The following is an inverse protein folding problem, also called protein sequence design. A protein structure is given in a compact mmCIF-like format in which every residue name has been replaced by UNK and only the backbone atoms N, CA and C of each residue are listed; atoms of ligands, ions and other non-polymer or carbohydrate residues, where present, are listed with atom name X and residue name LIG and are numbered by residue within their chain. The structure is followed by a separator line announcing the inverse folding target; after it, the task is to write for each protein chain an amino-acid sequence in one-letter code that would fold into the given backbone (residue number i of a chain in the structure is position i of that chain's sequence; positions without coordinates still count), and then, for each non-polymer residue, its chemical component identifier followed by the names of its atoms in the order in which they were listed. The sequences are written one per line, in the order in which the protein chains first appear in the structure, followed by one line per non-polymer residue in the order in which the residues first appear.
data_IF_443378005213
#
_entry.id   IF_443378005213
#
_cell.length_a   1.000
_cell.length_b   1.000
_cell.length_c   1.000
_cell.angle_alpha   90.00
_cell.angle_beta   90.00
_cell.angle_gamma   90.00
#
_symmetry.space_group_name_H-M   'P 1'
#
loop_
_entity.id
_entity.type
_entity.pdbx_description
1 polymer ?
#
# COMPACT_ATOMS: atom_id res chain seq x y z
N UNK A 1 32.45 12.21 -1.76
CA UNK A 1 31.75 10.71 -2.65
C UNK A 1 31.87 9.88 -2.04
N UNK A 2 32.14 9.59 -0.54
CA UNK A 2 32.14 8.60 0.27
C UNK A 2 30.30 8.75 0.92
N UNK A 3 29.76 9.92 0.65
CA UNK A 3 28.10 9.86 1.12
C UNK A 3 27.21 9.46 0.34
N UNK A 4 27.41 8.95 -0.78
CA UNK A 4 26.38 9.14 -1.77
C UNK A 4 26.25 7.26 -2.15
N UNK A 5 27.48 6.27 -1.00
CA UNK A 5 27.28 4.96 -1.83
C UNK A 5 26.29 4.19 -0.64
N UNK A 6 25.94 4.95 0.36
CA UNK A 6 25.07 4.64 1.95
C UNK A 6 23.70 4.91 1.62
N UNK A 7 23.41 5.51 1.08
CA UNK A 7 21.80 5.89 0.64
C UNK A 7 21.15 5.15 -0.14
N UNK A 8 21.68 4.70 -1.36
CA UNK A 8 21.07 3.91 -2.08
C UNK A 8 20.97 2.26 -2.14
N UNK A 9 22.44 1.32 -0.89
CA UNK A 9 22.78 0.49 -0.62
C UNK A 9 21.32 0.09 0.19
N UNK A 10 20.47 0.79 0.88
CA UNK A 10 19.57 0.65 1.93
C UNK A 10 18.03 1.29 1.34
N UNK A 11 17.83 2.61 0.46
CA UNK A 11 16.58 2.21 0.24
C UNK A 11 15.59 1.52 -0.85
N UNK A 12 16.68 1.16 -1.83
CA UNK A 12 16.14 0.30 -2.78
C UNK A 12 15.71 -1.20 -2.18
N UNK A 13 16.64 -2.17 -1.00
CA UNK A 13 15.74 -3.23 -0.65
C UNK A 13 14.66 -2.90 0.64
N UNK A 14 14.51 -1.70 1.15
CA UNK A 14 13.52 -1.61 1.82
C UNK A 14 12.09 -1.59 1.13
N UNK A 15 12.05 -0.25 0.03
CA UNK A 15 11.21 -0.02 -0.69
C UNK A 15 10.53 -1.53 -1.36
N UNK A 16 11.17 -2.43 -1.88
CA UNK A 16 10.93 -3.59 -2.16
C UNK A 16 10.50 -4.75 -1.38
N UNK A 17 10.92 -4.90 -0.03
CA UNK A 17 10.56 -5.44 1.26
C UNK A 17 9.24 -5.07 1.39
N UNK A 18 9.10 -3.45 1.33
CA UNK A 18 7.70 -3.02 1.88
C UNK A 18 6.45 -3.60 0.73
N UNK A 19 6.98 -3.47 -0.31
CA UNK A 19 5.79 -4.24 -1.65
C UNK A 19 5.33 -4.90 -1.26
N UNK A 20 6.84 -6.17 -1.49
CA UNK A 20 6.53 -7.88 -1.66
C UNK A 20 5.72 -8.49 -0.43
N UNK A 21 5.56 -7.36 0.66
CA UNK A 21 5.12 -7.67 1.96
C UNK A 21 3.84 -7.51 1.80
N UNK A 22 3.39 -5.95 1.60
CA UNK A 22 2.00 -5.34 0.93
C UNK A 22 1.39 -6.04 0.04
N UNK A 23 1.70 -6.61 -1.29
CA UNK A 23 1.23 -7.22 -1.85
C UNK A 23 1.08 -8.84 -1.52
N UNK A 24 1.73 -9.67 -0.96
CA UNK A 24 1.56 -10.63 -0.13
C UNK A 24 0.21 -10.53 1.13
N UNK A 25 0.50 -9.57 1.90
CA UNK A 25 -0.65 -9.27 2.63
C UNK A 25 -2.02 -8.81 1.77
N UNK A 26 -2.17 -8.21 0.86
CA UNK A 26 -3.61 -8.04 0.22
C UNK A 26 -3.99 -9.39 -0.37
N UNK A 27 -2.91 -9.85 -0.81
CA UNK A 27 -3.68 -11.66 -1.44
C UNK A 27 -3.77 -12.18 -0.54
N UNK A 28 -2.94 -12.53 0.78
CA UNK A 28 -3.54 -13.90 1.71
C UNK A 28 -4.74 -13.13 2.97
N UNK A 29 -5.02 -11.57 3.22
CA UNK A 29 -5.39 -11.48 4.13
C UNK A 29 -6.71 -10.61 3.51
N UNK A 30 -6.23 -9.10 2.97
CA UNK A 30 -7.28 -7.89 2.72
C UNK A 30 -8.43 -8.67 1.69
N UNK A 31 -7.67 -9.46 0.65
CA UNK A 31 -8.90 -9.99 -0.58
C UNK A 31 -9.91 -10.99 0.56
N UNK A 32 -9.09 -11.67 1.60
CA UNK A 32 -10.12 -12.76 2.19
C UNK A 32 -10.92 -11.85 2.87
N UNK A 33 -10.92 -10.90 3.49
CA UNK A 33 -11.39 -9.73 4.50
C UNK A 33 -12.29 -9.17 3.55
N UNK A 34 -12.21 -9.00 2.63
CA UNK A 34 -13.06 -7.95 1.43
C UNK A 34 -13.99 -9.40 1.05
N UNK A 35 -13.54 -10.32 1.13
CA UNK A 35 -14.44 -11.46 0.32
C UNK A 35 -14.76 -11.64 -0.89
N UNK A 36 -13.23 -10.99 -1.37
CA UNK A 36 -12.53 -11.51 -2.62
C UNK A 36 -12.31 -12.95 -3.05
N UNK A 37 -11.75 -13.10 -2.29
CA UNK A 37 -10.93 -14.60 -2.17
C UNK A 37 -11.64 -15.63 -0.75
N UNK A 38 -11.35 -17.20 -1.13
CA UNK A 38 -11.45 -17.82 0.13
C UNK A 38 -10.13 -19.00 -0.24
N UNK A 39 -9.22 -18.56 1.53
CA UNK A 39 -8.04 -19.58 1.36
C UNK A 39 -8.74 -21.06 1.37
N UNK A 40 -7.81 -22.03 0.52
CA UNK A 40 -8.28 -23.39 0.62
C UNK A 40 -6.54 -24.19 1.52
N UNK A 41 -6.72 -23.78 3.25
CA UNK A 41 -6.29 -24.22 3.94
C UNK A 41 -6.58 -24.12 5.11
N UNK A 42 -6.10 -25.01 5.96
CA UNK A 42 -6.81 -25.02 7.09
C UNK A 42 -7.04 -24.12 8.09
N UNK A 43 -6.00 -22.72 7.89
CA UNK A 43 -6.96 -21.62 8.50
C UNK A 43 -6.93 -21.04 7.87
N UNK A 44 -7.12 -21.20 6.52
CA UNK A 44 -8.09 -19.90 5.82
C UNK A 44 -9.42 -19.62 5.84
N UNK A 45 -10.35 -20.72 6.18
CA UNK A 45 -11.47 -20.28 6.54
C UNK A 45 -12.00 -19.63 7.75
N UNK A 46 -10.66 -19.34 8.77
CA UNK A 46 -10.47 -18.59 9.91
C UNK A 46 -10.75 -17.11 9.61
N UNK A 47 -9.78 -16.38 8.62
CA UNK A 47 -9.81 -14.95 7.92
C UNK A 47 -11.38 -14.51 6.92
N UNK A 48 -11.41 -15.37 5.85
CA UNK A 48 -13.31 -15.31 5.29
C UNK A 48 -14.10 -15.33 6.49
N UNK A 49 -14.31 -15.79 7.35
CA UNK A 49 -15.29 -16.23 8.84
C UNK A 49 -15.02 -15.09 9.62
N UNK A 50 -14.16 -13.60 9.22
CA UNK A 50 -13.72 -12.60 10.06
C UNK A 50 -13.10 -12.61 11.60
N UNK A 51 -12.38 -14.57 11.33
CA UNK A 51 -11.79 -14.88 12.69
C UNK A 51 -10.35 -14.97 12.81
N UNK A 52 -9.90 -13.24 12.59
CA UNK A 52 -8.73 -12.86 12.65
C UNK A 52 -7.79 -13.45 14.07
N UNK A 53 -6.54 -14.34 13.72
CA UNK A 53 -5.64 -14.59 14.56
C UNK A 53 -4.75 -13.23 15.27
N UNK A 54 -4.26 -13.62 16.42
CA UNK A 54 -3.36 -12.72 16.73
C UNK A 54 -2.28 -12.45 16.19
N UNK A 55 -1.56 -13.60 15.62
CA UNK A 55 -0.38 -14.08 14.44
C UNK A 55 -0.52 -13.32 13.34
N UNK A 56 -1.78 -12.77 12.81
CA UNK A 56 -1.86 -12.36 11.34
C UNK A 56 -1.41 -10.96 11.79
N UNK A 57 -1.54 -10.44 12.99
CA UNK A 57 -1.34 -8.82 13.52
C UNK A 57 -0.23 -8.92 13.81
N UNK A 58 0.45 -9.72 14.44
CA UNK A 58 1.52 -9.67 14.78
C UNK A 58 2.78 -9.75 13.44
N UNK A 59 2.41 -10.30 12.22
CA UNK A 59 2.66 -10.54 11.38
C UNK A 59 3.11 -9.32 10.61
N UNK A 60 2.19 -8.46 10.73
CA UNK A 60 1.93 -7.29 10.04
C UNK A 60 2.67 -6.23 10.60
N UNK A 61 2.57 -6.11 12.29
CA UNK A 61 3.94 -5.45 13.08
C UNK A 61 5.00 -5.85 12.61
N UNK A 62 5.68 -6.64 13.09
CA UNK A 62 7.03 -7.15 12.50
C UNK A 62 7.50 -6.95 11.03
N UNK A 63 6.66 -6.70 10.21
CA UNK A 63 7.02 -6.05 8.84
C UNK A 63 6.90 -5.10 8.85
N UNK A 64 6.29 -4.21 9.30
CA UNK A 64 6.62 -2.99 8.95
C UNK A 64 7.79 -1.96 9.68
N UNK A 65 7.75 -2.98 11.52
CA UNK A 65 8.81 -2.46 11.91
C UNK A 65 10.63 -3.10 11.30
N UNK A 66 10.57 -4.23 10.46
CA UNK A 66 11.73 -4.61 9.96
C UNK A 66 12.00 -3.62 9.05
N UNK A 67 10.91 -3.25 8.36
CA UNK A 67 11.31 -1.92 7.45
C UNK A 67 11.86 -0.70 7.48
N UNK A 68 10.86 -0.32 8.74
CA UNK A 68 10.72 0.90 9.80
C UNK A 68 12.16 1.32 10.15
N UNK A 69 12.82 0.07 10.51
CA UNK A 69 13.88 0.14 11.35
C UNK A 69 15.24 0.49 10.01
N UNK A 70 15.12 -0.11 8.62
CA UNK A 70 15.82 0.20 7.38
C UNK A 70 15.49 2.07 7.64
N UNK A 71 14.20 2.58 7.42
CA UNK A 71 13.72 3.73 7.48
C UNK A 71 14.19 4.97 8.28
N UNK A 72 14.25 4.27 9.37
CA UNK A 72 14.82 5.72 10.23
C UNK A 72 16.40 5.54 10.41
N UNK A 73 16.90 4.22 10.21
CA UNK A 73 18.46 4.43 9.86
C UNK A 73 18.82 5.81 8.79
N UNK A 74 18.14 5.68 7.61
CA UNK A 74 18.41 6.31 6.49
C UNK A 74 17.30 7.68 6.43
N UNK A 75 16.78 8.03 7.78
CA UNK A 75 16.10 9.77 8.05
C UNK A 75 17.42 10.38 9.25
N UNK A 76 18.15 9.18 9.63
CA UNK A 76 19.32 10.42 10.36
C UNK A 76 20.92 10.30 9.28
N UNK A 77 20.83 9.62 8.59
CA UNK A 77 21.77 9.57 7.08
C UNK A 77 21.41 10.70 6.13
N UNK A 78 19.87 10.71 5.82
CA UNK A 78 20.00 11.48 4.59
C UNK A 78 18.79 12.03 4.94
N UNK A 79 18.82 13.48 4.96
CA UNK A 79 17.67 14.99 4.82
C UNK A 79 16.69 14.78 3.69
N UNK A 80 16.81 13.66 2.97
CA UNK A 80 15.92 13.46 1.65
C UNK A 80 14.76 12.68 1.56
N UNK A 81 14.71 11.72 2.32
CA UNK A 81 13.81 10.49 2.35
C UNK A 81 12.51 10.27 3.08
N UNK A 82 12.08 11.61 3.52
CA UNK A 82 10.88 11.64 4.05
C UNK A 82 10.15 11.44 3.63
N UNK A 83 9.57 11.35 2.21
CA UNK A 83 8.41 10.58 1.68
C UNK A 83 8.36 9.11 2.17
N UNK A 84 9.01 8.66 1.20
CA UNK A 84 8.91 7.24 2.40
C UNK A 84 9.03 6.53 3.81
N UNK A 85 9.60 7.78 4.52
CA UNK A 85 8.86 6.66 5.89
C UNK A 85 7.86 7.44 6.47
N UNK A 86 7.08 8.52 5.48
CA UNK A 86 5.89 8.92 5.64
C UNK A 86 4.35 8.00 5.12
N UNK A 87 5.26 7.27 4.12
CA UNK A 87 4.11 6.25 3.58
C UNK A 87 4.47 5.06 4.51
N UNK A 88 5.40 4.82 4.88
CA UNK A 88 5.82 3.23 6.18
C UNK A 88 5.16 3.44 6.93
N UNK A 89 5.08 4.84 7.71
CA UNK A 89 4.65 5.15 8.80
C UNK A 89 2.81 5.01 8.81
N UNK A 90 2.40 6.00 7.93
CA UNK A 90 1.14 5.83 7.88
C UNK A 90 -0.08 4.48 7.59
N UNK A 91 0.96 3.38 6.56
CA UNK A 91 0.17 2.32 6.66
C UNK A 91 0.29 1.95 8.29
N UNK A 92 1.30 1.48 8.71
CA UNK A 92 1.40 0.88 10.66
C UNK A 92 0.44 1.65 11.70
N UNK A 93 0.78 3.11 11.03
CA UNK A 93 -0.37 3.90 12.18
C UNK A 93 -1.88 3.57 11.88
N UNK A 94 -2.80 3.69 10.45
CA UNK A 94 -3.68 3.01 10.21
C UNK A 94 -4.25 1.71 10.81
N UNK A 95 -2.95 1.07 10.24
CA UNK A 95 -3.51 -0.28 11.14
C UNK A 95 -3.40 -0.76 12.22
N UNK A 96 -3.51 0.01 13.07
CA UNK A 96 -3.11 -0.22 14.61
C UNK A 96 -3.49 1.11 15.00
N UNK A 97 -2.90 2.16 15.16
CA UNK A 97 -3.96 3.49 15.74
C UNK A 97 -2.82 3.59 16.88
N UNK A 98 -2.58 4.05 17.69
CA UNK A 98 -1.47 4.12 18.60
C UNK A 98 -0.06 2.96 18.31
N UNK A 99 1.12 3.92 17.94
CA UNK A 99 2.10 3.27 18.12
C UNK A 99 3.65 3.12 18.13
N UNK A 100 4.37 2.69 18.54
CA UNK A 100 5.95 3.44 18.82
C UNK A 100 6.10 4.50 17.61
N UNK A 101 6.43 5.57 17.57
CA UNK A 101 6.72 6.38 16.42
C UNK A 101 8.35 6.73 16.77
N UNK A 102 8.27 8.26 17.78
CA UNK A 102 9.19 9.49 17.91
C UNK A 102 10.19 8.33 19.27
N UNK A 103 9.94 7.39 19.50
CA UNK A 103 11.05 6.84 20.62
C UNK A 103 11.54 5.48 19.74
N UNK A 104 10.54 5.09 18.57
CA UNK A 104 11.02 3.31 17.90
C UNK A 104 12.01 3.66 17.27
N UNK A 105 12.74 2.34 17.70
CA UNK A 105 14.09 2.24 16.68
C UNK A 105 15.29 2.53 17.60
N UNK A 106 15.43 3.85 18.67
CA UNK A 106 16.07 3.87 19.42
C UNK A 106 17.41 3.11 20.34
N UNK A 107 16.80 1.90 20.41
CA UNK A 107 17.48 0.59 20.92
C UNK A 107 18.61 0.48 19.65
N UNK A 108 18.71 0.79 18.70
CA UNK A 108 19.61 0.72 17.33
C UNK A 108 20.86 1.35 17.66
N UNK A 109 20.72 2.75 17.94
CA UNK A 109 21.41 4.20 18.15
C UNK A 109 22.14 4.37 19.57
N UNK A 110 21.09 3.68 20.74
CA UNK A 110 21.67 3.64 21.78
C UNK A 110 22.76 2.18 22.28
N UNK A 111 22.78 1.54 21.35
CA UNK A 111 23.53 0.60 21.54
C UNK A 111 22.81 -0.43 22.42
N UNK A 112 21.60 -0.34 22.86
CA UNK A 112 20.95 -1.67 22.53
C UNK A 112 20.25 -1.28 24.14
N UNK A 113 20.61 0.26 24.92
CA UNK A 113 19.91 0.76 26.34
C UNK A 113 18.42 1.56 26.70
N UNK A 114 17.58 1.28 25.62
CA UNK A 114 16.53 1.84 25.48
C UNK A 114 15.22 0.67 24.32
N UNK A 115 15.15 -0.25 25.27
CA UNK A 115 13.56 -1.27 24.98
C UNK A 115 12.54 -1.30 25.20
N UNK A 116 11.90 -0.03 25.75
CA UNK A 116 10.53 0.15 25.82
C UNK A 116 10.25 1.36 25.59
N UNK A 117 9.81 1.78 24.33
CA UNK A 117 9.47 2.79 23.33
C UNK A 117 7.78 3.14 23.88
N UNK A 118 7.86 4.15 24.48
CA UNK A 118 6.02 4.89 24.39
C UNK A 118 5.56 4.80 22.79
N UNK A 119 4.27 4.40 23.11
CA UNK A 119 3.16 4.36 22.14
C UNK A 119 2.75 5.83 22.07
N UNK A 120 3.11 6.75 20.88
CA UNK A 120 2.04 7.80 20.31
C UNK A 120 1.42 7.39 19.93
N UNK A 121 0.32 8.91 20.18
CA UNK A 121 -0.97 8.70 19.52
C UNK A 121 -1.16 9.09 17.59
N UNK A 122 -2.25 8.54 17.42
CA UNK A 122 -1.97 8.14 15.71
C UNK A 122 -2.04 9.81 15.38
N UNK A 123 -2.67 11.00 16.27
CA UNK A 123 -2.98 11.78 15.94
C UNK A 123 -1.72 12.96 15.59
N UNK A 124 -0.81 12.57 16.54
CA UNK A 124 0.63 13.03 16.80
C UNK A 124 1.68 12.57 15.71
N UNK A 125 1.13 11.16 15.46
CA UNK A 125 2.04 10.27 14.33
C UNK A 125 1.95 11.24 13.21
N UNK A 126 0.16 11.74 12.72
CA UNK A 126 0.03 12.06 11.22
C UNK A 126 -0.24 13.53 11.41
N UNK A 127 0.10 14.50 12.43
CA UNK A 127 1.07 16.03 12.38
C UNK A 127 2.33 15.59 11.94
N UNK A 128 2.85 14.85 12.84
CA UNK A 128 4.59 14.51 12.03
C UNK A 128 5.01 14.40 10.60
N UNK A 129 3.74 13.44 10.33
CA UNK A 129 4.10 12.77 8.66
C UNK A 129 3.33 14.42 7.75
N UNK A 130 2.72 15.13 8.07
CA UNK A 130 2.32 16.18 7.51
C UNK A 130 3.45 17.44 7.45
N UNK A 131 4.17 17.37 8.53
CA UNK A 131 5.29 18.30 8.94
C UNK A 131 6.33 17.96 7.74
N UNK A 132 6.60 16.44 8.08
CA UNK A 132 8.13 15.69 7.04
C UNK A 132 7.49 16.24 5.60
N UNK A 133 6.72 15.65 5.31
CA UNK A 133 5.61 15.63 4.12
C UNK A 133 5.78 17.07 3.36
N UNK A 134 5.59 18.32 3.99
CA UNK A 134 6.18 20.06 3.43
C UNK A 134 7.06 20.31 3.62
N UNK A 135 8.34 19.97 4.55
CA UNK A 135 9.46 20.02 4.39
C UNK A 135 9.80 19.21 3.30
N UNK A 136 9.70 17.99 2.75
CA UNK A 136 10.22 17.36 1.58
C UNK A 136 9.81 18.07 -0.02
N UNK A 137 8.90 18.23 0.23
CA UNK A 137 7.96 19.59 -0.43
C UNK A 137 9.08 20.71 -0.89
N UNK A 138 9.22 21.13 0.23
CA UNK A 138 10.16 22.56 0.19
C UNK A 138 11.63 22.11 -0.68
N UNK A 139 12.21 21.07 -0.12
CA UNK A 139 13.50 20.59 -0.03
C UNK A 139 13.74 20.52 -1.79
N UNK A 140 12.80 19.56 -2.35
CA UNK A 140 12.63 18.99 -3.33
C UNK A 140 11.95 20.58 -4.34
N UNK A 141 11.69 21.56 -3.69
CA UNK A 141 11.54 22.26 -4.78
C UNK A 141 12.67 23.43 -4.85
N UNK A 142 13.48 23.47 -4.06
CA UNK A 142 14.91 24.03 -3.86
C UNK A 142 16.25 23.22 -4.69
N UNK A 143 16.24 21.65 -4.54
CA UNK A 143 16.83 20.72 -5.22
C UNK A 143 16.70 21.58 -7.33
N UNK A 144 18.53 21.62 -7.63
CA UNK A 144 18.72 21.83 -9.12
C UNK A 144 19.24 20.85 -9.63
N UNK A 145 19.33 20.11 -9.23
CA UNK A 145 20.18 18.35 -9.57
C UNK A 145 19.01 17.23 -9.66
N UNK A 146 18.99 16.34 -10.63
CA UNK A 146 18.47 15.00 -10.58
C UNK A 146 19.30 14.29 -9.49
N UNK A 147 18.74 13.13 -8.88
CA UNK A 147 19.27 12.41 -8.09
C UNK A 147 20.33 11.04 -9.34
N UNK A 148 21.23 10.80 -9.32
CA UNK A 148 21.27 9.37 -9.86
C UNK A 148 20.59 8.43 -10.33
N UNK A 149 20.48 8.62 -11.55
CA UNK A 149 19.36 7.44 -12.22
C UNK A 149 19.80 5.96 -12.21
N UNK A 150 21.24 5.85 -12.14
CA UNK A 150 21.46 4.36 -11.14
C UNK A 150 20.64 3.89 -10.09
N UNK A 151 20.77 4.85 -9.02
CA UNK A 151 20.23 4.37 -7.97
C UNK A 151 18.52 4.36 -7.44
N UNK A 152 17.93 5.32 -8.51
CA UNK A 152 16.42 5.10 -8.35
C UNK A 152 15.87 4.40 -9.85
N UNK A 153 15.43 3.38 -9.02
CA UNK A 153 14.84 2.34 -10.13
C UNK A 153 13.52 2.62 -10.19
N UNK A 154 12.78 3.94 -9.47
CA UNK A 154 11.09 4.18 -9.83
C UNK A 154 11.29 5.58 -10.78
N UNK A 155 11.71 6.05 -10.61
CA UNK A 155 11.92 7.59 -11.49
C UNK A 155 12.81 7.93 -12.00
N UNK A 156 14.53 7.03 -11.94
CA UNK A 156 15.50 7.50 -12.69
C UNK A 156 16.17 8.45 -12.07
N UNK A 157 16.20 8.99 -10.83
CA UNK A 157 16.36 10.33 -10.18
C UNK A 157 15.63 11.50 -10.30
N UNK A 158 14.51 11.52 -11.27
CA UNK A 158 13.42 12.89 -11.54
C UNK A 158 12.91 13.23 -10.01
N UNK A 159 13.83 14.29 -9.67
CA UNK A 159 13.70 15.13 -8.60
C UNK A 159 11.65 16.05 -8.62
N UNK A 160 11.60 15.80 -10.02
CA UNK A 160 9.75 16.91 -9.92
C UNK A 160 9.22 15.68 -9.68
N UNK A 161 9.37 14.16 -10.14
CA UNK A 161 8.52 13.16 -9.81
C UNK A 161 8.30 12.66 -8.64
N UNK A 162 9.89 12.59 -8.14
CA UNK A 162 9.49 12.71 -6.67
C UNK A 162 8.65 13.50 -5.58
N UNK A 163 8.51 14.71 -5.72
CA UNK A 163 8.02 15.87 -5.19
C UNK A 163 6.69 15.98 -5.45
N UNK A 164 6.06 15.25 -6.84
CA UNK A 164 5.07 15.00 -7.43
C UNK A 164 4.12 13.47 -6.71
N UNK A 165 5.40 12.98 -6.18
CA UNK A 165 4.83 11.47 -5.40
C UNK A 165 4.73 11.86 -3.77
N UNK A 166 5.45 13.00 -2.97
CA UNK A 166 5.34 13.45 -1.75
C UNK A 166 3.86 14.22 -1.44
N UNK A 167 3.56 15.18 -2.58
CA UNK A 167 2.56 15.56 -2.55
C UNK A 167 1.16 14.99 -2.33
N UNK A 168 1.42 14.13 -3.70
CA UNK A 168 -0.07 12.96 -3.82
C UNK A 168 0.15 12.10 -2.41
N UNK A 169 0.87 11.66 -2.28
CA UNK A 169 1.12 11.01 -0.62
C UNK A 169 0.09 11.79 -0.21
N UNK A 170 0.29 13.18 0.25
CA UNK A 170 0.35 13.83 1.34
C UNK A 170 -1.50 14.30 0.97
N UNK A 171 -2.11 14.67 -0.38
CA UNK A 171 -3.74 14.35 -0.10
C UNK A 171 -4.31 13.27 0.08
N UNK A 172 -3.44 11.69 0.07
CA UNK A 172 -3.86 10.51 0.49
C UNK A 172 -4.17 10.68 1.92
N UNK A 173 -3.02 11.29 2.97
CA UNK A 173 -3.08 10.92 4.34
C UNK A 173 -3.98 12.50 4.52
N UNK A 174 -3.92 13.52 3.91
CA UNK A 174 -5.49 14.73 4.30
C UNK A 174 -6.54 14.18 4.10
N UNK A 175 -6.68 13.24 3.04
CA UNK A 175 -7.92 12.77 3.05
C UNK A 175 -8.86 12.01 4.07
N UNK A 176 -7.78 10.65 4.40
CA UNK A 176 -7.68 10.27 5.44
C UNK A 176 -7.99 11.03 6.66
N UNK A 177 -7.42 12.40 7.23
CA UNK A 177 -7.58 12.81 8.39
C UNK A 177 -8.91 14.13 8.29
N UNK A 178 -9.25 14.10 7.18
CA UNK A 178 -10.46 15.18 6.76
C UNK A 178 -11.79 15.25 7.60
N UNK A 179 -11.96 13.87 7.56
CA UNK A 179 -13.58 13.47 8.29
C UNK A 179 -13.60 13.36 10.02
N UNK A 180 -11.78 13.42 10.20
CA UNK A 180 -11.77 14.06 12.07
C UNK A 180 -11.66 15.16 12.17
N UNK A 181 -11.32 16.19 10.95
CA UNK A 181 -11.66 17.61 11.32
C UNK A 181 -12.88 18.45 11.50
N UNK A 182 -13.80 17.12 10.28
CA UNK A 182 -15.64 17.86 10.64
C UNK A 182 -15.93 17.47 11.67
N UNK A 183 -15.44 16.75 12.69
CA UNK A 183 -15.72 16.49 14.05
C UNK A 183 -14.77 16.84 15.41
N UNK A 184 -13.78 17.25 14.90
CA UNK A 184 -12.53 18.09 15.73
C UNK A 184 -12.99 19.44 16.26
N UNK A 185 -12.86 20.04 17.88
CA UNK A 185 -12.81 21.05 18.27
C UNK A 185 -11.53 21.84 17.50
N UNK A 186 -11.28 23.09 17.24
CA UNK A 186 -10.38 23.68 16.43
C UNK A 186 -9.27 23.68 16.98
N UNK A 187 -9.52 23.69 18.20
CA UNK A 187 -8.28 23.66 19.41
C UNK A 187 -7.24 22.45 18.67
N UNK A 188 -7.51 21.05 18.49
CA UNK A 188 -7.45 19.68 17.98
C UNK A 188 -6.90 19.25 16.68
N UNK A 189 -7.43 20.19 15.61
CA UNK A 189 -7.76 19.75 14.29
C UNK A 189 -6.20 20.01 13.62
N UNK A 190 -6.23 18.62 12.85
CA UNK A 190 -5.03 18.76 11.44
C UNK A 190 -5.06 19.81 10.62
N UNK A 191 -5.92 20.23 10.44
CA UNK A 191 -6.38 21.28 9.14
C UNK A 191 -6.24 20.70 8.38
N UNK A 192 -6.71 19.44 8.26
CA UNK A 192 -6.31 18.30 6.90
C UNK A 192 -7.44 19.31 5.91
N UNK A 193 -8.56 19.82 5.58
CA UNK A 193 -9.68 20.28 4.51
C UNK A 193 -8.81 21.51 4.45
N UNK A 194 -8.53 22.24 5.09
CA UNK A 194 -8.16 23.28 4.81
C UNK A 194 -6.39 22.87 3.60
N UNK A 195 -5.54 22.71 4.34
CA UNK A 195 -4.48 22.13 3.43
C UNK A 195 -4.82 21.17 1.84
N UNK A 196 -6.07 20.31 2.15
CA UNK A 196 -6.15 19.71 0.90
C UNK A 196 -6.90 20.95 -0.09
N UNK A 197 -7.57 21.63 0.46
CA UNK A 197 -8.07 22.85 -1.05
C UNK A 197 -6.66 23.69 -1.32
N UNK A 198 -5.33 23.77 0.05
CA UNK A 198 -4.52 24.51 -0.12
C UNK A 198 -3.59 23.92 -1.43
N UNK A 199 -3.45 22.60 -1.59
CA UNK A 199 -3.17 21.52 -2.27
C UNK A 199 -3.73 21.76 -3.77
N UNK A 200 -4.79 21.53 -3.73
CA UNK A 200 -5.50 21.76 -5.17
C UNK A 200 -5.68 23.52 -6.09
N UNK A 201 -5.35 24.10 -4.88
CA UNK A 201 -5.74 26.13 -5.37
C UNK A 201 -4.14 26.19 -5.63
N UNK A 202 -2.97 26.06 -4.67
CA UNK A 202 -1.75 26.07 -5.99
C UNK A 202 -0.85 24.90 -6.59
N UNK A 203 -1.30 24.23 -7.51
CA UNK A 203 -0.68 23.32 -8.21
C UNK A 203 1.01 23.42 -8.61
N UNK A 204 1.42 24.90 -8.47
CA UNK A 204 3.10 25.24 -8.97
C UNK A 204 3.36 25.16 -7.41
N UNK A 205 2.57 25.75 -6.23
CA UNK A 205 3.76 24.97 -5.20
C UNK A 205 3.44 23.52 -4.55
N UNK A 206 2.55 22.91 -5.12
CA UNK A 206 2.36 21.26 -4.39
C UNK A 206 1.62 20.63 -5.38
N UNK A 207 2.58 20.17 -6.78
CA UNK A 207 2.36 19.33 -8.05
C UNK A 207 2.42 17.97 -7.50
N UNK A 208 1.16 17.56 -8.12
CA UNK A 208 0.29 16.32 -8.01
C UNK A 208 0.87 15.21 -8.92
N UNK A 209 0.56 14.20 -9.01
CA UNK A 209 0.23 13.50 -10.42
C UNK A 209 -0.87 14.04 -11.31
N UNK A 210 -0.05 14.42 -12.47
CA UNK A 210 -1.13 14.89 -13.69
C UNK A 210 -1.82 14.03 -14.57
N UNK A 211 -0.87 12.89 -14.91
CA UNK A 211 -0.56 11.58 -15.68
C UNK A 211 -0.39 10.25 -15.29
N UNK A 212 -0.39 9.24 -16.28
CA UNK A 212 -0.23 7.71 -15.70
C UNK A 212 1.72 7.75 -15.26
N UNK A 213 2.05 8.43 -16.45
CA UNK A 213 3.67 8.47 -16.12
C UNK A 213 4.23 8.91 -14.94
N UNK A 214 3.42 10.01 -13.98
CA UNK A 214 4.13 10.39 -12.93
C UNK A 214 3.53 9.52 -11.82
N UNK A 215 3.07 7.84 -12.18
CA UNK A 215 2.70 6.77 -10.87
C UNK A 215 4.01 6.45 -10.08
N UNK A 216 3.51 6.01 -9.08
CA UNK A 216 4.75 5.77 -8.12
C UNK A 216 4.80 4.04 -8.63
N UNK A 217 5.27 3.76 -10.06
CA UNK A 217 5.60 2.46 -10.17
C UNK A 217 6.81 1.59 -9.83
N UNK A 218 7.00 0.59 -9.20
CA UNK A 218 8.49 -0.13 -8.83
C UNK A 218 9.03 -1.54 -9.92
N UNK A 219 9.22 -1.05 -10.28
CA UNK A 219 9.52 -2.45 -11.63
C UNK A 219 10.09 -3.74 -11.04
N UNK A 220 9.56 -4.80 -11.26
CA UNK A 220 10.13 -5.96 -10.83
C UNK A 220 11.09 -6.28 -11.89
N UNK A 221 11.97 -7.24 -11.40
CA UNK A 221 13.35 -7.35 -12.27
C UNK A 221 13.01 -9.23 -12.03
N UNK A 222 12.74 -10.40 -12.74
CA UNK A 222 13.12 -11.57 -12.05
C UNK A 222 14.25 -12.04 -12.53
N UNK A 223 15.52 -11.41 -12.92
CA UNK A 223 16.39 -11.61 -12.54
C UNK A 223 17.28 -11.73 -11.52
N UNK A 224 16.90 -10.71 -10.55
CA UNK A 224 17.61 -10.00 -9.68
C UNK A 224 16.38 -10.55 -8.35
N UNK A 225 16.49 -11.83 -7.49
CA UNK A 225 15.76 -12.19 -6.64
C UNK A 225 15.26 -11.36 -5.21
N UNK A 226 16.24 -10.21 -5.11
CA UNK A 226 15.04 -9.47 -4.24
C UNK A 226 14.25 -8.44 -5.16
N UNK A 227 14.29 -8.40 -6.22
CA UNK A 227 13.22 -7.31 -7.06
C UNK A 227 12.31 -8.36 -7.78
N UNK A 228 12.39 -9.83 -7.49
CA UNK A 228 11.37 -10.69 -8.33
C UNK A 228 10.28 -10.40 -7.66
N UNK A 229 8.74 -10.62 -8.41
CA UNK A 229 7.20 -10.15 -8.07
C UNK A 229 6.99 -11.64 -6.95
N UNK A 230 6.38 -11.05 -6.07
CA UNK A 230 5.85 -11.96 -4.59
C UNK A 230 5.69 -13.51 -5.01
N UNK A 231 5.42 -13.38 -6.16
CA UNK A 231 4.43 -14.83 -6.86
C UNK A 231 5.31 -15.66 -7.53
N UNK A 232 6.54 -14.95 -8.23
CA UNK A 232 7.39 -15.93 -8.76
C UNK A 232 7.71 -17.33 -8.90
N UNK A 233 7.99 -17.25 -7.78
CA UNK A 233 7.98 -18.78 -7.01
C UNK A 233 6.84 -19.73 -6.84
N UNK A 234 5.54 -19.43 -6.63
CA UNK A 234 4.93 -19.94 -6.52
C UNK A 234 4.46 -20.97 -7.32
N UNK A 235 4.46 -22.21 -6.55
CA UNK A 235 3.78 -23.20 -7.71
C UNK A 235 2.16 -23.32 -7.79
N UNK A 236 1.62 -24.73 -8.46
CA UNK A 236 0.14 -24.44 -8.95
C UNK A 236 -0.71 -24.89 -7.79
N UNK A 237 -0.18 -25.61 -6.56
CA UNK A 237 -1.12 -25.47 -4.95
C UNK A 237 -1.12 -24.56 -4.72
N UNK A 238 -0.19 -23.30 -4.41
CA UNK A 238 -0.13 -21.72 -4.05
C UNK A 238 -1.08 -21.49 -4.83
N UNK A 239 -1.28 -21.12 -5.88
CA UNK A 239 -2.82 -20.60 -6.46
C UNK A 239 -3.50 -20.81 -6.47
N UNK A 240 -3.54 -22.58 -6.54
CA UNK A 240 -5.01 -23.44 -6.47
C UNK A 240 -5.82 -22.99 -5.24
N UNK A 241 -5.02 -22.98 -3.80
CA UNK A 241 -5.61 -22.23 -2.56
C UNK A 241 -6.48 -21.01 -2.25
N UNK A 242 -6.23 -19.90 -3.56
CA UNK A 242 -6.70 -19.07 -3.44
C UNK A 242 -7.96 -18.99 -4.35
N UNK A 243 -9.71 -19.53 -4.07
CA UNK A 243 -10.09 -19.15 -4.60
C UNK A 243 -10.95 -17.92 -4.63
N UNK A 244 -11.67 -17.89 -5.98
CA UNK A 244 -12.59 -16.66 -6.09
C UNK A 244 -13.66 -17.04 -5.52
N UNK A 245 -13.93 -15.95 -4.58
CA UNK A 245 -15.48 -16.40 -3.68
C UNK A 245 -16.72 -16.17 -4.84
N UNK A 246 -17.82 -16.82 -4.42
CA UNK A 246 -18.98 -16.59 -4.61
C UNK A 246 -19.66 -15.12 -5.02
N UNK A 247 -19.28 -14.71 -4.35
CA UNK A 247 -19.65 -12.69 -4.23
C UNK A 247 -19.32 -12.11 -5.19
N UNK A 248 -17.84 -12.37 -5.07
CA UNK A 248 -17.04 -11.52 -6.35
C UNK A 248 -17.37 -12.06 -7.73
N UNK A 249 -17.63 -13.15 -7.77
CA UNK A 249 -18.23 -13.89 -9.36
C UNK A 249 -19.86 -13.62 -9.54
N UNK A 250 -20.44 -13.54 -8.60
CA UNK A 250 -21.95 -13.10 -8.60
C UNK A 250 -22.20 -11.54 -9.27
N UNK A 251 -21.09 -10.64 -8.49
CA UNK A 251 -21.01 -9.48 -8.98
C UNK A 251 -20.10 -8.60 -10.41
N UNK A 252 -20.23 -10.00 -11.26
CA UNK A 252 -19.20 -9.94 -12.46
C UNK A 252 -19.92 -10.55 -13.74
N UNK A 253 -21.14 -10.91 -13.20
CA UNK A 253 -22.35 -11.33 -14.17
C UNK A 253 -23.84 -11.30 -13.57
N UNK A 254 -24.26 -10.49 -15.48
CA UNK A 254 -26.04 -10.28 -14.89
C UNK A 254 -26.38 -11.65 -15.36
N UNK A 255 -27.05 -12.56 -14.86
CA UNK A 255 -28.16 -13.66 -14.80
C UNK A 255 -29.30 -13.24 -15.02
N UNK A 256 -30.20 -13.79 -16.36
CA UNK A 256 -31.69 -13.99 -16.54
C UNK A 256 -32.16 -14.74 -15.83
N UNK A 257 -33.59 -15.24 -15.91
CA UNK A 257 -34.30 -15.91 -14.78
C UNK A 257 -34.24 -17.84 -14.85
N UNK A 258 -33.13 -18.15 -15.75
CA UNK A 258 -32.89 -19.55 -15.96
C UNK A 258 -31.58 -19.70 -16.20
N UNK A 259 -31.00 -18.42 -14.90
CA UNK A 259 -29.47 -19.29 -15.09
C UNK A 259 -28.30 -18.73 -16.33
N UNK A 260 -28.60 -17.96 -16.93
CA UNK A 260 -27.75 -17.73 -18.52
C UNK A 260 -27.18 -16.54 -17.63
N UNK A 261 -25.95 -16.05 -18.35
CA UNK A 261 -25.56 -15.21 -18.70
C UNK A 261 -26.00 -14.31 -19.62
N UNK A 262 -26.47 -13.35 -19.21
CA UNK A 262 -27.03 -11.88 -20.15
C UNK A 262 -25.94 -10.84 -20.91
N UNK A 263 -25.17 -10.55 -19.38
CA UNK A 263 -23.88 -9.87 -19.37
C UNK A 263 -22.60 -9.89 -18.34
N UNK A 264 -21.65 -10.23 -19.18
CA UNK A 264 -20.16 -10.21 -18.49
C UNK A 264 -19.12 -9.26 -18.25
N UNK A 265 -19.11 -8.90 -16.91
CA UNK A 265 -17.76 -7.90 -17.00
C UNK A 265 -16.80 -8.06 -18.14
N UNK A 266 -16.37 -7.26 -18.80
CA UNK A 266 -14.79 -7.63 -19.79
C UNK A 266 -13.47 -7.66 -19.31
N UNK A 267 -13.33 -7.57 -17.87
CA UNK A 267 -12.36 -7.71 -17.18
C UNK A 267 -12.44 -9.01 -16.82
N UNK A 268 -13.40 -9.66 -16.55
CA UNK A 268 -13.56 -11.41 -16.19
C UNK A 268 -12.47 -12.07 -16.48
N UNK A 269 -12.31 -12.49 -18.29
CA UNK A 269 -11.74 -13.36 -18.90
C UNK A 269 -9.87 -12.85 -18.78
N UNK A 270 -10.12 -11.46 -18.36
CA UNK A 270 -8.50 -10.48 -17.72
C UNK A 270 -8.05 -11.19 -16.43
N UNK A 271 -8.65 -10.93 -15.44
CA UNK A 271 -7.84 -11.11 -13.89
C UNK A 271 -8.21 -12.97 -13.80
N UNK A 272 -9.17 -13.47 -14.23
CA UNK A 272 -9.44 -14.95 -14.08
C UNK A 272 -9.09 -16.30 -15.01
N UNK A 273 -9.07 -17.42 -14.35
CA UNK A 273 -9.36 -18.28 -15.24
C UNK A 273 -11.05 -18.08 -15.86
N UNK A 274 -11.03 -19.07 -17.01
CA UNK A 274 -12.79 -19.46 -17.60
C UNK A 274 -13.37 -20.26 -16.97
N UNK A 275 -13.09 -20.26 -15.69
CA UNK A 275 -14.07 -21.37 -15.05
C UNK A 275 -15.13 -20.03 -14.34
N UNK A 276 -16.52 -20.23 -13.95
CA UNK A 276 -17.29 -19.52 -13.55
C UNK A 276 -18.27 -19.33 -11.68
N UNK A 277 -17.66 -20.61 -11.76
CA UNK A 277 -18.21 -20.65 -10.40
C UNK A 277 -17.23 -20.47 -8.72
N UNK A 278 -17.98 -19.75 -8.00
CA UNK A 278 -17.09 -19.04 -7.14
C UNK A 278 -17.37 -20.09 -5.74
N UNK A 279 -15.61 -19.79 -4.90
CA UNK A 279 -16.36 -20.59 -3.89
C UNK A 279 -17.31 -19.89 -2.77
N UNK A 280 -18.23 -20.86 -2.07
CA UNK A 280 -18.70 -20.74 -0.99
C UNK A 280 -17.98 -19.72 -0.04
N UNK A 281 -18.16 -18.76 1.04
CA UNK A 281 -17.74 -18.32 1.82
C UNK A 281 -18.29 -18.72 3.39
N UNK A 282 -17.70 -18.45 4.67
CA UNK A 282 -18.10 -18.97 5.95
C UNK A 282 -18.64 -20.06 5.93
N UNK A 283 -17.55 -20.85 5.22
CA UNK A 283 -17.90 -22.31 5.42
C UNK A 283 -16.27 -22.93 6.30
N UNK A 284 -16.49 -24.60 6.29
CA UNK A 284 -15.55 -25.31 7.15
C UNK A 284 -14.28 -25.48 5.34
N UNK A 285 -13.38 -26.09 6.19
CA UNK A 285 -11.93 -26.27 5.33
C UNK A 285 -12.84 -27.45 4.40
N UNK A 286 -13.57 -28.74 5.15
CA UNK A 286 -13.86 -29.88 3.99
C UNK A 286 -14.70 -29.57 2.96
N UNK A 287 -15.61 -28.35 3.62
CA UNK A 287 -16.81 -27.71 2.66
C UNK A 287 -16.12 -27.09 1.26
N UNK A 288 -15.50 -26.85 1.57
CA UNK A 288 -14.37 -25.88 0.55
C UNK A 288 -13.98 -26.92 -0.25
N UNK A 289 -13.25 -28.46 0.10
CA UNK A 289 -13.03 -29.24 -1.10
C UNK A 289 -13.70 -29.71 -2.04
N UNK A 290 -14.81 -29.74 -2.38
CA UNK A 290 -15.35 -30.14 -3.58
C UNK A 290 -14.91 -28.76 -4.55
N UNK A 291 -14.34 -27.80 -4.07
CA UNK A 291 -14.65 -26.68 -5.00
C UNK A 291 -13.35 -27.00 -6.10
N UNK A 292 -12.50 -26.90 -4.99
CA UNK A 292 -10.75 -26.72 -5.41
C UNK A 292 -10.35 -26.45 -6.99
N UNK A 293 -11.19 -27.80 -7.73
CA UNK A 293 -10.87 -28.14 -9.15
C UNK A 293 -12.02 -27.35 -9.96
N UNK A 294 -12.82 -26.87 -9.48
CA UNK A 294 -14.35 -25.85 -10.63
C UNK A 294 -14.60 -24.70 -10.18
N UNK A 295 -14.22 -24.26 -9.05
CA UNK A 295 -13.83 -22.83 -8.81
C UNK A 295 -12.88 -21.45 -9.97
N UNK A 296 -13.31 -20.45 -9.85
CA UNK A 296 -12.61 -19.76 -10.55
C UNK A 296 -11.67 -19.14 -9.93
N UNK A 297 -9.86 -19.01 -10.69
CA UNK A 297 -9.07 -18.50 -9.78
C UNK A 297 -8.30 -17.66 -10.49
N UNK A 298 -7.47 -16.73 -9.98
CA UNK A 298 -6.77 -15.55 -10.27
C UNK A 298 -5.79 -16.28 -12.02
N UNK A 299 -5.64 -15.25 -13.06
CA UNK A 299 -4.97 -15.54 -14.19
C UNK A 299 -3.80 -15.81 -13.91
N UNK A 300 -3.06 -17.04 -13.54
CA UNK A 300 -1.61 -17.14 -12.80
C UNK A 300 -0.58 -16.15 -13.95
N UNK A 301 -1.15 -16.19 -15.38
CA UNK A 301 0.29 -15.21 -16.22
C UNK A 301 0.02 -14.27 -15.71
N UNK A 302 -1.10 -13.64 -15.54
CA UNK A 302 -1.38 -12.12 -15.13
C UNK A 302 -0.53 -11.61 -13.95
N UNK A 303 -0.56 -12.15 -13.18
CA UNK A 303 -0.11 -11.62 -12.10
C UNK A 303 1.35 -12.23 -11.57
N UNK A 304 1.84 -13.40 -12.39
CA UNK A 304 3.31 -13.71 -12.49
C UNK A 304 4.23 -13.10 -13.48
N UNK A 305 3.77 -12.12 -14.20
CA UNK A 305 4.22 -11.45 -15.44
C UNK A 305 4.01 -10.11 -15.28
N UNK A 306 3.73 -9.48 -14.09
CA UNK A 306 3.46 -8.43 -13.88
C UNK A 306 5.25 -7.62 -14.25
N UNK A 307 4.72 -6.49 -14.80
CA UNK A 307 6.47 -5.73 -14.69
C UNK A 307 6.59 -5.10 -13.74
N UNK A 308 5.66 -4.23 -12.98
CA UNK A 308 5.45 -3.09 -11.87
C UNK A 308 4.78 -3.49 -10.79
N UNK A 309 4.91 -2.75 -9.85
CA UNK A 309 3.81 -2.64 -8.43
C UNK A 309 3.56 -0.76 -8.41
N UNK A 310 2.41 -0.53 -8.46
CA UNK A 310 1.91 1.03 -8.29
C UNK A 310 1.75 1.18 -6.88
N UNK A 311 2.79 2.00 -5.69
CA UNK A 311 2.44 2.47 -4.52
C UNK A 311 1.14 3.42 -4.57
N UNK A 312 1.01 4.13 -5.61
CA UNK A 312 0.29 5.36 -5.90
C UNK A 312 -0.22 5.27 -7.28
N UNK A 313 -1.14 5.27 -7.73
CA UNK A 313 -1.48 5.57 -9.48
C UNK A 313 -2.27 6.96 -9.27
N UNK A 314 -1.97 7.70 -10.67
CA UNK A 314 -3.12 8.49 -11.24
C UNK A 314 -4.42 8.64 -10.87
N UNK A 315 -4.56 7.73 -10.81
CA UNK A 315 -6.06 7.59 -10.76
C UNK A 315 -6.97 7.97 -9.26
N UNK A 316 -6.15 7.84 -8.59
CA UNK A 316 -6.34 8.10 -6.97
C UNK A 316 -6.35 9.69 -6.29
N UNK A 317 -5.38 10.24 -7.29
CA UNK A 317 -5.56 11.92 -7.20
C UNK A 317 -7.13 12.19 -7.71
N UNK A 318 -7.65 11.34 -8.96
CA UNK A 318 -9.06 12.28 -9.19
C UNK A 318 -9.92 11.51 -8.52
N UNK A 319 -9.71 10.62 -8.14
CA UNK A 319 -11.14 9.72 -6.81
C UNK A 319 -10.67 10.87 -5.68
N UNK A 320 -9.97 11.08 -4.94
CA UNK A 320 -9.53 12.29 -3.60
C UNK A 320 -10.31 13.38 -4.08
N UNK A 321 -10.05 13.71 -5.49
CA UNK A 321 -10.43 15.28 -6.02
C UNK A 321 -11.97 15.23 -6.05
N UNK A 322 -12.61 14.08 -6.67
CA UNK A 322 -14.30 13.90 -6.56
C UNK A 322 -14.77 13.90 -5.38
N UNK A 323 -14.23 13.13 -4.50
CA UNK A 323 -14.80 12.97 -2.79
C UNK A 323 -14.29 14.29 -2.54
N UNK A 324 -13.20 15.28 -2.44
CA UNK A 324 -12.89 16.30 -1.81
C UNK A 324 -14.13 17.40 -2.48
N UNK A 325 -14.48 17.49 -3.62
CA UNK A 325 -15.33 18.27 -4.19
C UNK A 325 -16.75 17.94 -3.74
N UNK A 326 -17.34 16.65 -3.85
CA UNK A 326 -18.30 16.29 -3.33
C UNK A 326 -18.92 17.04 -1.96
N UNK A 327 -17.65 16.62 -1.07
CA UNK A 327 -17.83 16.88 0.28
C UNK A 327 -18.11 18.29 0.75
N UNK A 328 -17.43 19.29 -0.79
CA UNK A 328 -17.55 20.89 -0.37
C UNK A 328 -16.40 21.21 0.25
N UNK A 329 -15.36 20.32 0.02
CA UNK A 329 -14.33 20.99 0.64
C UNK A 329 -13.11 22.14 0.20
N UNK A 330 -13.16 21.72 -1.36
CA UNK A 330 -12.59 22.47 -2.58
C UNK A 330 -13.54 22.67 -3.35
#
# INVERSE_FOLDING_TARGET
AVQNTTATTFVQPTVFNYEYRMINRSFTLTSQLMQYTVGHQQNADKISNYRIQNSVAAGYWNDFYSVGGNAQAMLEQAKKDKNDAALAMSTLTDAYGDVPYFEALQGYTSGGTEFTPRYDSQKEIYRDMFRLLEEANTLLAQSKENFDASEDYMYKGDIKKWRKLGNSIYLRLLMRAALKDEVDVETESLFAVSKLNQIFSYPADYPVFESREDAADVPFNDAVAAQQTPFFSWRAGSWNSNMICERLMNEMYVLDSDENVILSDPRLSFYFDNKRVGAPTQVTYQELVPYVDIVAHYNRGLIQNRDHFSIMCFSEIWFIWAEAAHRKWI
#
